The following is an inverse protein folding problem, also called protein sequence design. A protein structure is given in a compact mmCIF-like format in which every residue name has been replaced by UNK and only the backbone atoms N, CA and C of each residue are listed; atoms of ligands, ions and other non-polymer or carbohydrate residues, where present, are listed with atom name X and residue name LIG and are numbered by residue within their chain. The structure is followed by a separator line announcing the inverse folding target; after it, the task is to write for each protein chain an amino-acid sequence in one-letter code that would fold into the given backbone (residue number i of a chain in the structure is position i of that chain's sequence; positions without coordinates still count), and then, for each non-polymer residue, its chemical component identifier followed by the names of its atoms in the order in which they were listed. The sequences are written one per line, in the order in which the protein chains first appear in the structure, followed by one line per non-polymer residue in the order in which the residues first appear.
data_IF_366786368158
#
_entry.id   IF_366786368158
#
_cell.length_a   1.000
_cell.length_b   1.000
_cell.length_c   1.000
_cell.angle_alpha   90.00
_cell.angle_beta   90.00
_cell.angle_gamma   90.00
#
_symmetry.space_group_name_H-M   'P 1'
#
loop_
_entity.id
_entity.type
_entity.pdbx_description
1 polymer ?
#
# COMPACT_ATOMS: atom_id res chain seq x y z
N UNK A 1 12.45 2.20 -1.85
CA UNK A 1 10.82 1.98 -1.96
C UNK A 1 10.63 0.20 -2.54
N UNK A 2 9.82 -0.68 -1.78
CA UNK A 2 10.29 -2.18 -1.92
C UNK A 2 8.69 -2.60 -2.89
N UNK A 3 8.60 -3.30 -3.20
CA UNK A 3 7.49 -4.07 -3.98
C UNK A 3 7.15 -5.63 -3.41
N UNK A 4 5.80 -5.53 -3.20
CA UNK A 4 5.42 -6.50 -2.51
C UNK A 4 4.67 -7.78 -3.60
N UNK A 5 4.04 -8.54 -3.58
CA UNK A 5 2.78 -9.36 -4.37
C UNK A 5 2.00 -9.75 -3.62
N UNK A 6 1.24 -9.43 -3.86
CA UNK A 6 -0.42 -9.75 -3.23
C UNK A 6 -0.72 -10.92 -3.16
N UNK A 7 -1.15 -11.35 -2.75
CA UNK A 7 -1.26 -12.86 -2.58
C UNK A 7 -3.01 -13.36 -2.92
N UNK A 8 -3.18 -14.36 -3.29
CA UNK A 8 -4.67 -14.82 -3.93
C UNK A 8 -5.89 -14.40 -2.83
N UNK A 9 -5.85 -14.44 -1.90
CA UNK A 9 -6.75 -13.93 -0.79
C UNK A 9 -6.25 -12.76 -0.11
N UNK A 10 -5.98 -11.65 -1.48
CA UNK A 10 -5.99 -9.68 -1.19
C UNK A 10 -4.68 -9.77 -0.15
N UNK A 11 -3.90 -10.85 0.62
CA UNK A 11 -2.71 -10.54 1.64
C UNK A 11 -1.62 -9.96 1.32
N UNK A 12 -0.94 -9.43 1.71
CA UNK A 12 0.26 -9.07 1.96
C UNK A 12 1.34 -9.84 3.15
N UNK A 13 2.62 -10.20 2.81
CA UNK A 13 3.70 -10.93 4.00
C UNK A 13 3.86 -9.10 4.05
N UNK A 14 4.60 -8.74 5.00
CA UNK A 14 5.04 -8.05 5.98
C UNK A 14 5.46 -7.54 7.54
N UNK A 15 7.09 -8.06 7.34
CA UNK A 15 8.04 -8.14 8.53
C UNK A 15 7.15 -9.15 9.71
N UNK A 16 6.61 -10.53 8.99
CA UNK A 16 6.23 -11.83 9.66
C UNK A 16 4.94 -11.82 9.75
N UNK A 17 4.38 -11.07 9.79
CA UNK A 17 2.16 -10.51 9.68
C UNK A 17 1.92 -10.88 8.22
N UNK A 18 0.99 -11.13 8.18
CA UNK A 18 0.09 -11.35 7.09
C UNK A 18 -1.04 -10.17 6.86
N UNK A 19 -0.75 -8.90 5.65
CA UNK A 19 -1.36 -7.45 6.21
C UNK A 19 -2.64 -7.60 4.96
N UNK A 20 -4.04 -7.83 5.29
CA UNK A 20 -5.07 -7.61 4.02
C UNK A 20 -5.01 -6.14 3.48
N UNK A 21 -4.83 -6.11 2.04
CA UNK A 21 -4.86 -4.86 1.34
C UNK A 21 -6.20 -4.83 0.72
N UNK A 22 -6.70 -5.70 -0.44
CA UNK A 22 -7.52 -6.13 -0.86
C UNK A 22 -7.31 -7.25 -2.10
N UNK A 23 -8.91 -8.14 -1.53
CA UNK A 23 -9.00 -9.14 -2.32
C UNK A 23 -9.31 -8.77 -4.35
N UNK A 24 -9.16 -7.50 -4.92
CA UNK A 24 -9.65 -7.37 -5.65
C UNK A 24 -8.03 -6.47 -6.42
N UNK A 25 -7.00 -6.85 -5.31
CA UNK A 25 -5.36 -6.83 -5.88
C UNK A 25 -4.62 -7.86 -6.35
N UNK A 26 -5.37 -8.86 -5.74
CA UNK A 26 -4.93 -10.68 -5.83
C UNK A 26 -3.78 -10.80 -7.29
N UNK A 27 -3.07 -11.82 -6.83
CA UNK A 27 -1.92 -11.50 -7.91
C UNK A 27 -1.40 -10.75 -8.69
N UNK A 28 -1.63 -9.27 -7.70
CA UNK A 28 -0.58 -8.24 -8.42
C UNK A 28 0.24 -7.36 -6.99
N UNK A 29 1.09 -6.38 -8.17
CA UNK A 29 2.07 -6.03 -7.58
C UNK A 29 1.89 -4.43 -6.89
N UNK A 30 2.00 -4.53 -5.10
CA UNK A 30 2.20 -3.46 -4.81
C UNK A 30 3.26 -2.51 -4.54
N UNK A 31 3.41 -1.47 -4.51
CA UNK A 31 4.60 -0.60 -4.18
C UNK A 31 4.29 -0.30 -2.57
N UNK A 32 5.51 0.11 -1.72
CA UNK A 32 5.50 0.74 -0.51
C UNK A 32 6.30 1.70 -0.73
N UNK A 33 6.20 2.82 -0.42
CA UNK A 33 7.33 4.06 -0.23
C UNK A 33 7.22 4.14 1.28
N UNK A 34 8.67 4.30 2.02
CA UNK A 34 8.25 4.27 2.99
C UNK A 34 8.45 6.42 3.40
N UNK A 35 7.17 6.51 3.87
CA UNK A 35 6.99 8.48 4.11
C UNK A 35 7.50 9.01 5.19
N UNK A 36 7.23 8.21 5.90
CA UNK A 36 7.93 8.75 7.70
C UNK A 36 8.47 7.64 8.19
N UNK A 37 8.78 7.33 9.64
CA UNK A 37 9.22 6.74 10.47
C UNK A 37 8.23 6.04 10.86
N UNK A 38 8.26 4.32 10.21
CA UNK A 38 7.13 3.79 10.67
C UNK A 38 6.21 3.95 9.79
N UNK A 39 5.73 4.99 8.83
CA UNK A 39 4.36 5.15 7.93
C UNK A 39 5.40 4.59 6.52
N UNK A 40 4.19 3.52 5.69
CA UNK A 40 4.56 3.19 4.30
C UNK A 40 3.24 3.50 3.49
N UNK A 41 3.17 4.46 2.45
CA UNK A 41 2.36 4.71 1.11
C UNK A 41 2.19 3.87 0.53
N UNK A 42 1.21 2.83 0.69
CA UNK A 42 0.75 1.65 -0.12
C UNK A 42 0.66 2.44 -1.99
N UNK A 43 1.01 1.57 -2.70
CA UNK A 43 0.70 2.03 -4.43
C UNK A 43 0.35 0.80 -5.44
N UNK A 44 -0.76 0.99 -5.76
CA UNK A 44 -0.93 0.43 -6.77
C UNK A 44 -0.71 0.79 -8.25
N UNK A 45 0.42 0.42 -8.84
CA UNK A 45 1.11 1.52 -9.84
C UNK A 45 1.25 2.83 -9.97
N UNK A 46 0.62 3.73 -10.57
CA UNK A 46 0.70 5.54 -9.85
C UNK A 46 -0.34 5.62 -8.81
N UNK A 47 -1.34 5.09 -8.67
CA UNK A 47 -2.10 5.34 -7.63
C UNK A 47 -2.01 5.00 -6.36
N UNK A 48 -1.61 6.22 -4.95
CA UNK A 48 -1.83 6.08 -4.06
C UNK A 48 -3.03 4.97 -3.70
N UNK A 49 -2.92 4.26 -2.70
CA UNK A 49 -4.31 3.16 -2.27
C UNK A 49 -4.56 2.95 -1.02
N UNK A 50 -3.54 3.31 -0.32
CA UNK A 50 -3.33 3.55 1.21
C UNK A 50 -2.23 3.78 2.27
N UNK A 51 -1.92 3.68 3.15
CA UNK A 51 -1.16 3.95 4.14
C UNK A 51 -0.90 2.79 5.11
N UNK A 52 0.51 2.22 5.51
CA UNK A 52 0.75 1.05 6.24
C UNK A 52 1.50 1.85 7.37
N UNK A 53 0.64 2.02 8.69
CA UNK A 53 1.17 1.76 10.12
C UNK A 53 1.72 0.76 10.07
N UNK A 54 3.52 0.93 10.37
CA UNK A 54 4.18 -0.27 10.99
C UNK A 54 4.28 -0.62 12.55
N UNK A 55 3.87 0.62 12.98
CA UNK A 55 3.64 0.17 14.50
C UNK A 55 2.49 -0.56 15.28
N UNK A 56 1.45 -0.30 14.62
CA UNK A 56 0.15 -0.91 15.14
C UNK A 56 -0.01 -2.66 13.65
N UNK A 57 1.06 -2.34 12.43
CA UNK A 57 0.43 -3.26 11.32
C UNK A 57 -0.98 -3.02 10.92
N UNK A 58 -1.08 -2.53 10.77
CA UNK A 58 -2.83 -1.73 10.39
C UNK A 58 -2.75 -0.69 9.33
N UNK A 59 -3.34 -1.15 7.76
CA UNK A 59 -3.67 -0.23 6.60
C UNK A 59 -4.77 0.47 6.79
N UNK A 60 -4.36 1.59 6.92
CA UNK A 60 -5.45 3.08 7.04
C UNK A 60 -6.31 3.38 5.82
N UNK A 61 -6.91 3.29 5.03
CA UNK A 61 -7.73 3.80 4.20
C UNK A 61 -7.34 5.44 4.03
N UNK A 62 -7.31 5.92 2.66
CA UNK A 62 -6.98 7.31 2.42
C UNK A 62 -8.78 7.65 2.43
N UNK A 63 -8.87 8.60 3.64
CA UNK A 63 -9.64 9.51 3.46
C UNK A 63 -9.33 10.70 2.57
N UNK A 64 -8.79 10.75 2.11
CA UNK A 64 -8.48 11.83 0.87
C UNK A 64 -8.35 11.12 -0.40
N UNK A 65 -9.55 11.10 -0.92
CA UNK A 65 -9.28 10.94 -2.40
C UNK A 65 -8.68 12.04 -3.09
N UNK A 66 -7.35 12.07 -3.36
CA UNK A 66 -6.56 12.88 -4.04
C UNK A 66 -6.18 12.48 -5.09
N UNK A 67 -6.98 12.50 -5.89
CA UNK A 67 -7.07 12.41 -7.28
C UNK A 67 -5.53 13.32 -7.94
N UNK A 68 -4.28 12.70 -7.59
CA UNK A 68 -3.13 12.90 -7.93
C UNK A 68 -3.34 13.98 -9.69
N UNK A 69 -3.78 14.81 -9.37
CA UNK A 69 -3.41 16.23 -10.33
C UNK A 69 -1.87 15.97 -10.61
N UNK A 70 -1.76 15.45 -11.98
CA UNK A 70 -0.88 15.16 -12.70
C UNK A 70 -0.22 16.63 -12.87
N UNK A 71 0.81 17.13 -12.01
CA UNK A 71 1.30 18.43 -12.64
C UNK A 71 1.79 18.45 -13.87
N UNK A 72 1.63 18.62 -15.23
CA UNK A 72 2.78 18.35 -16.58
C UNK A 72 4.03 19.15 -15.82
N UNK A 73 5.08 18.40 -16.10
CA UNK A 73 5.75 19.53 -16.67
C UNK A 73 6.76 19.26 -17.69
#
# INVERSE_FOLDING_TARGET
MTVRSIRHNGEMRWLNEKLYVSELLAKSRVGLLQTDNHLWDIYYRFQRIGRLNERTMQIEQLTEWRCSTFEKV
#
